data_IF_803790423721
#
_entry.id   IF_803790423721
#
_cell.length_a   1.000
_cell.length_b   1.000
_cell.length_c   1.000
_cell.angle_alpha   90.00
_cell.angle_beta   90.00
_cell.angle_gamma   90.00
#
_symmetry.space_group_name_H-M   'P 1'
#
loop_
_entity.id
_entity.type
_entity.pdbx_description
1 polymer ?
#
# COMPACT_ATOMS: atom_id res chain seq x y z
N UNK A 1 -13.21 -34.81 -37.57
CA UNK A 1 -13.20 -34.23 -35.91
C UNK A 1 -12.64 -32.92 -36.22
N UNK A 2 -13.09 -31.89 -35.88
CA UNK A 2 -12.09 -30.59 -35.41
C UNK A 2 -11.82 -30.07 -33.82
N UNK A 3 -10.48 -30.21 -33.61
CA UNK A 3 -10.14 -30.15 -32.33
C UNK A 3 -10.46 -28.72 -31.44
N UNK A 4 -11.60 -28.64 -30.98
CA UNK A 4 -11.81 -27.64 -30.17
C UNK A 4 -10.67 -26.60 -29.29
N UNK A 5 -10.40 -25.85 -29.99
CA UNK A 5 -9.43 -24.79 -29.62
C UNK A 5 -9.59 -24.65 -28.23
N UNK A 6 -8.91 -25.31 -26.77
CA UNK A 6 -8.94 -24.88 -25.47
C UNK A 6 -8.48 -23.61 -25.26
N UNK A 7 -9.39 -22.17 -25.56
CA UNK A 7 -8.84 -21.52 -25.12
C UNK A 7 -8.83 -21.01 -23.75
N UNK A 8 -8.09 -21.39 -23.20
CA UNK A 8 -7.34 -21.48 -21.40
C UNK A 8 -7.17 -19.91 -21.27
N UNK A 9 -8.38 -19.08 -20.91
CA UNK A 9 -8.15 -17.63 -20.63
C UNK A 9 -6.76 -17.76 -19.43
N UNK A 10 -5.45 -17.43 -20.02
CA UNK A 10 -5.01 -16.63 -18.78
C UNK A 10 -5.23 -15.94 -18.17
N UNK A 11 -4.91 -15.76 -16.65
CA UNK A 11 -5.70 -14.89 -15.15
C UNK A 11 -5.09 -13.40 -16.18
N UNK A 12 -6.01 -12.53 -16.57
CA UNK A 12 -5.09 -11.22 -17.38
C UNK A 12 -4.60 -10.30 -15.87
N UNK A 13 -3.18 -9.83 -16.38
CA UNK A 13 -2.52 -9.46 -15.34
C UNK A 13 -3.03 -7.82 -14.72
N UNK A 14 -3.06 -7.64 -13.26
CA UNK A 14 -3.89 -6.29 -12.91
C UNK A 14 -3.19 -5.29 -13.59
N UNK A 15 -4.18 -4.07 -14.39
CA UNK A 15 -3.83 -2.79 -14.70
C UNK A 15 -2.46 -2.28 -13.95
N UNK A 16 -1.54 -1.73 -14.78
CA UNK A 16 -0.26 -1.08 -14.33
C UNK A 16 -0.42 -0.16 -12.92
N UNK A 17 -1.62 0.06 -13.15
CA UNK A 17 -1.72 1.56 -11.82
C UNK A 17 -2.44 0.41 -10.47
N UNK A 18 -3.46 -0.46 -10.80
CA UNK A 18 -3.46 -1.20 -9.84
C UNK A 18 -2.25 -1.73 -9.01
N UNK A 19 -1.13 -2.35 -9.89
CA UNK A 19 0.15 -2.75 -9.11
C UNK A 19 0.86 -1.57 -8.55
N UNK A 20 0.93 -0.39 -8.75
CA UNK A 20 1.61 0.57 -8.57
C UNK A 20 0.78 0.96 -7.40
N UNK A 21 -0.46 1.16 -7.16
CA UNK A 21 -1.29 1.53 -5.99
C UNK A 21 -0.88 0.47 -4.61
N UNK A 22 -1.14 -0.94 -5.01
CA UNK A 22 -0.60 -1.98 -3.94
C UNK A 22 0.54 -2.18 -3.73
N UNK A 23 2.06 -1.88 -4.34
CA UNK A 23 2.80 -1.70 -3.90
C UNK A 23 3.20 -0.48 -3.35
N UNK A 24 2.55 0.71 -3.47
CA UNK A 24 2.92 1.62 -2.67
C UNK A 24 1.68 1.78 -1.26
N UNK A 25 0.65 0.99 -1.49
CA UNK A 25 -0.05 0.66 0.17
C UNK A 25 1.20 -0.81 0.86
N UNK A 26 1.86 -1.65 0.28
CA UNK A 26 2.25 -2.97 0.69
C UNK A 26 3.81 -1.89 1.51
N UNK A 27 4.45 -0.90 0.59
CA UNK A 27 5.61 -0.50 1.25
C UNK A 27 5.34 0.59 1.99
N UNK A 28 4.46 1.06 2.19
CA UNK A 28 3.79 1.98 3.47
C UNK A 28 4.73 2.21 4.78
N UNK A 29 5.18 3.45 5.30
CA UNK A 29 5.44 3.04 6.85
C UNK A 29 4.77 2.44 7.69
N UNK A 30 5.15 1.54 8.20
CA UNK A 30 4.18 1.18 9.75
C UNK A 30 4.38 1.17 10.72
N UNK A 31 3.37 1.44 11.50
CA UNK A 31 3.24 2.29 13.11
C UNK A 31 2.76 1.45 13.88
N UNK A 32 3.33 0.91 15.05
CA UNK A 32 2.70 0.48 15.60
C UNK A 32 1.43 1.16 16.87
N UNK A 33 0.83 0.50 17.17
CA UNK A 33 -0.20 1.42 18.25
C UNK A 33 0.78 2.21 19.17
N UNK A 34 2.07 1.77 20.00
CA UNK A 34 2.53 2.72 21.19
C UNK A 34 3.65 3.66 19.87
N UNK A 35 4.20 3.61 18.76
CA UNK A 35 4.72 4.40 18.21
C UNK A 35 4.11 5.97 17.40
N UNK A 36 2.28 5.36 17.39
CA UNK A 36 1.63 6.07 17.07
C UNK A 36 0.95 6.54 18.26
N UNK A 37 1.28 6.94 19.08
CA UNK A 37 0.85 7.29 21.04
C UNK A 37 2.42 8.42 20.78
N UNK A 38 3.33 7.84 20.95
CA UNK A 38 4.57 8.34 20.98
C UNK A 38 4.91 9.50 20.08
N UNK A 39 4.31 9.70 18.50
CA UNK A 39 4.49 10.38 17.55
C UNK A 39 3.58 11.62 18.00
N UNK A 40 2.38 11.19 18.52
CA UNK A 40 1.39 12.28 18.71
C UNK A 40 1.62 13.02 19.79
N UNK A 41 2.06 12.28 20.63
CA UNK A 41 3.05 13.12 22.18
C UNK A 41 3.73 14.16 21.84
N UNK A 42 5.18 13.94 20.63
CA UNK A 42 6.04 14.67 20.46
C UNK A 42 4.96 15.85 19.56
N UNK A 43 4.30 15.14 18.65
CA UNK A 43 3.96 16.65 17.74
C UNK A 43 3.20 17.83 18.64
N UNK A 44 3.01 17.28 19.40
CA UNK A 44 1.77 18.16 20.38
C UNK A 44 3.03 18.65 21.29
N UNK A 45 4.09 18.70 21.38
CA UNK A 45 4.67 19.19 21.89
C UNK A 45 5.62 20.10 21.29
N UNK A 46 5.52 19.80 20.19
CA UNK A 46 6.43 21.13 19.31
C UNK A 46 7.47 20.14 18.49
N UNK A 47 7.84 19.17 19.08
CA UNK A 47 9.26 18.73 18.86
C UNK A 47 9.44 18.41 17.34
N UNK A 48 8.38 17.48 16.69
CA UNK A 48 8.51 17.36 15.34
C UNK A 48 7.14 17.24 15.15
N UNK A 49 7.22 17.54 13.57
CA UNK A 49 5.47 17.58 12.58
C UNK A 49 5.09 16.40 12.25
N UNK A 50 4.01 16.34 12.96
CA UNK A 50 3.26 15.32 13.04
C UNK A 50 2.87 15.06 10.89
N UNK A 51 2.26 16.31 10.56
CA UNK A 51 1.85 16.30 9.23
C UNK A 51 3.52 15.73 8.24
N UNK A 52 3.96 15.66 8.60
CA UNK A 52 5.50 14.87 7.49
C UNK A 52 5.25 13.76 7.67
N UNK A 53 4.48 12.87 8.63
CA UNK A 53 4.77 11.40 8.41
C UNK A 53 2.90 11.17 7.80
N UNK A 54 2.48 11.91 7.44
CA UNK A 54 1.01 11.78 6.57
C UNK A 54 0.96 11.71 5.39
N UNK A 55 2.17 11.70 4.50
CA UNK A 55 2.29 11.34 3.45
C UNK A 55 2.69 10.50 2.83
#
# INVERSE_FOLDING_TARGET
MKPKSSYSKSPSKAPAEQVVKDIRRQTRRHFSAEDKIRIVLEGLRGEDSIAELCR
#
